data_IF_363632884666
#
_entry.id   IF_363632884666
#
_cell.length_a   1.000
_cell.length_b   1.000
_cell.length_c   1.000
_cell.angle_alpha   90.00
_cell.angle_beta   90.00
_cell.angle_gamma   90.00
#
_symmetry.space_group_name_H-M   'P 1'
#
loop_
_entity.id
_entity.type
_entity.pdbx_description
1 polymer ?
#
# COMPACT_ATOMS: atom_id res chain seq x y z
N UNK A 1 37.38 7.52 -2.99
CA UNK A 1 36.43 6.58 -2.67
C UNK A 1 34.88 8.18 -2.43
N UNK A 2 34.02 7.85 -3.35
CA UNK A 2 32.79 9.16 -3.23
C UNK A 2 32.39 9.28 -1.90
N UNK A 3 32.04 10.24 -1.34
CA UNK A 3 31.03 10.26 -0.58
C UNK A 3 29.32 9.89 -0.76
N UNK A 4 28.98 9.09 -0.70
CA UNK A 4 27.49 8.73 -0.96
C UNK A 4 26.79 10.04 0.27
N UNK A 5 26.29 10.47 -0.85
CA UNK A 5 25.52 11.87 -0.45
C UNK A 5 24.37 11.55 -0.24
N UNK A 6 24.07 11.10 1.27
CA UNK A 6 23.06 11.14 2.05
C UNK A 6 22.00 12.19 1.29
N UNK A 7 21.01 12.46 0.31
CA UNK A 7 19.63 12.21 0.05
C UNK A 7 18.57 12.61 1.22
N UNK A 8 18.23 13.55 1.65
CA UNK A 8 16.99 13.54 3.00
C UNK A 8 15.82 14.16 1.79
N UNK A 9 15.04 13.38 2.19
CA UNK A 9 13.33 13.50 1.31
C UNK A 9 12.55 13.42 2.65
N UNK A 10 11.61 14.29 2.70
CA UNK A 10 10.68 14.05 3.45
C UNK A 10 9.23 13.88 3.00
N UNK A 11 8.67 12.44 3.19
CA UNK A 11 7.57 12.17 2.26
C UNK A 11 6.55 11.44 3.67
N UNK A 12 5.45 11.19 2.97
CA UNK A 12 4.10 10.69 3.72
C UNK A 12 4.06 9.74 3.62
N UNK A 13 3.73 8.56 4.38
CA UNK A 13 3.73 7.38 4.27
C UNK A 13 2.35 6.61 4.33
N UNK A 14 1.49 5.66 3.45
CA UNK A 14 0.29 4.95 3.96
C UNK A 14 0.43 3.49 4.33
N UNK A 15 0.45 2.96 5.02
CA UNK A 15 0.36 1.74 5.83
C UNK A 15 -1.32 1.11 5.63
N UNK A 16 -1.59 0.30 4.80
CA UNK A 16 -3.51 -0.29 4.89
C UNK A 16 -3.07 -1.96 5.14
N UNK A 17 -3.32 -2.59 6.36
CA UNK A 17 -3.95 -4.24 6.29
C UNK A 17 -4.89 -4.34 6.49
N UNK A 18 -5.49 -5.64 6.38
CA UNK A 18 -6.84 -6.55 6.26
C UNK A 18 -7.17 -6.96 7.69
N UNK A 19 -8.05 -6.07 8.07
CA UNK A 19 -8.41 -6.65 9.42
C UNK A 19 -8.99 -7.88 9.54
N UNK A 20 -8.74 -8.84 10.65
CA UNK A 20 -9.03 -10.66 10.78
C UNK A 20 -8.74 -11.13 9.36
N UNK A 21 -7.96 -10.57 8.30
CA UNK A 21 -7.43 -11.57 7.11
C UNK A 21 -7.44 -13.27 7.61
N UNK A 22 -6.73 -13.73 8.46
CA UNK A 22 -6.78 -15.39 8.67
C UNK A 22 -8.11 -15.81 8.93
N UNK A 23 -8.76 -14.94 9.41
CA UNK A 23 -10.09 -15.52 9.39
C UNK A 23 -11.09 -15.16 8.63
N UNK A 24 -11.60 -14.24 7.74
CA UNK A 24 -11.26 -14.65 6.11
C UNK A 24 -10.99 -15.41 5.17
N UNK A 25 -9.68 -15.45 5.62
CA UNK A 25 -9.05 -17.04 4.48
C UNK A 25 -9.24 -18.13 5.08
N UNK A 26 -9.78 -18.59 5.90
CA UNK A 26 -10.07 -19.31 6.86
C UNK A 26 -11.88 -19.97 6.59
N UNK A 27 -12.53 -19.23 6.33
CA UNK A 27 -14.10 -18.56 5.83
C UNK A 27 -13.95 -18.97 4.43
N UNK A 28 -13.79 -18.41 3.81
CA UNK A 28 -13.58 -18.66 2.42
C UNK A 28 -12.50 -17.99 1.53
N UNK A 29 -11.24 -18.87 1.35
CA UNK A 29 -10.21 -17.97 0.74
C UNK A 29 -10.51 -17.42 -0.53
N UNK A 30 -11.58 -17.85 -1.75
CA UNK A 30 -11.60 -17.62 -3.09
C UNK A 30 -12.07 -15.96 -3.04
N UNK A 31 -13.07 -15.91 -2.21
CA UNK A 31 -14.24 -14.53 -1.93
C UNK A 31 -13.14 -13.83 -1.18
N UNK A 32 -12.31 -14.01 -0.13
CA UNK A 32 -11.06 -13.15 0.95
C UNK A 32 -10.05 -12.50 -0.28
N UNK A 33 -9.71 -13.42 -1.42
CA UNK A 33 -8.51 -13.07 -2.06
C UNK A 33 -9.33 -12.01 -3.05
N UNK A 34 -10.47 -12.77 -3.93
CA UNK A 34 -11.21 -11.61 -4.71
C UNK A 34 -11.44 -10.40 -4.37
N UNK A 35 -11.85 -9.88 -2.88
CA UNK A 35 -12.14 -8.84 -2.40
C UNK A 35 -10.99 -8.09 -2.15
N UNK A 36 -10.13 -8.92 -1.84
CA UNK A 36 -8.67 -8.41 -1.15
C UNK A 36 -8.28 -7.74 -2.45
N UNK A 37 -8.15 -8.25 -3.83
CA UNK A 37 -8.05 -7.74 -4.93
C UNK A 37 -8.37 -6.34 -5.40
N UNK A 38 -9.52 -6.39 -5.55
CA UNK A 38 -10.18 -5.66 -5.36
C UNK A 38 -10.42 -4.10 -5.00
N UNK A 39 -10.17 -4.32 -3.70
CA UNK A 39 -9.57 -3.14 -3.14
C UNK A 39 -8.73 -2.81 -3.04
N UNK A 40 -7.33 -3.64 -3.31
CA UNK A 40 -5.94 -3.10 -3.43
C UNK A 40 -5.78 -2.49 -4.75
N UNK A 41 -6.73 -2.83 -5.56
CA UNK A 41 -6.99 -1.90 -7.07
C UNK A 41 -7.59 -0.48 -6.74
N UNK A 42 -8.50 -0.74 -6.43
CA UNK A 42 -9.31 0.31 -5.63
C UNK A 42 -8.34 1.89 -4.79
N UNK A 43 -8.04 1.09 -3.76
CA UNK A 43 -6.61 1.68 -3.31
C UNK A 43 -5.88 2.32 -3.70
N UNK A 44 -5.25 1.39 -5.04
CA UNK A 44 -4.07 1.82 -5.90
C UNK A 44 -4.34 2.84 -6.59
N UNK A 45 -5.59 2.89 -7.36
CA UNK A 45 -6.45 3.79 -8.21
C UNK A 45 -6.43 5.15 -7.66
N UNK A 46 -6.94 5.64 -6.00
CA UNK A 46 -6.93 6.27 -5.63
C UNK A 46 -5.38 7.30 -5.31
N UNK A 47 -4.37 5.91 -4.48
CA UNK A 47 -3.41 6.48 -4.48
C UNK A 47 -2.60 7.01 -5.61
N UNK A 48 -2.67 6.78 -6.95
CA UNK A 48 -2.28 7.36 -8.32
C UNK A 48 -2.97 8.68 -8.24
N UNK A 49 -4.48 9.38 -7.98
CA UNK A 49 -4.99 10.08 -8.29
C UNK A 49 -4.48 11.24 -7.43
N UNK A 50 -4.16 11.04 -6.11
CA UNK A 50 -3.42 11.81 -4.97
C UNK A 50 -1.48 11.64 -5.42
N UNK A 51 -1.46 11.44 -6.51
CA UNK A 51 -0.06 11.43 -7.14
C UNK A 51 0.86 10.65 -6.11
N UNK A 52 0.44 9.65 -5.32
CA UNK A 52 1.25 9.01 -4.85
C UNK A 52 1.36 7.84 -5.09
N UNK A 53 2.51 6.86 -4.38
CA UNK A 53 3.32 5.71 -5.29
C UNK A 53 2.53 4.61 -4.38
N UNK A 54 2.46 3.23 -4.75
CA UNK A 54 2.19 2.33 -3.81
C UNK A 54 3.94 1.78 -4.34
N UNK A 55 4.33 1.55 -3.32
CA UNK A 55 6.02 1.04 -3.07
C UNK A 55 6.14 -0.60 -2.83
N UNK A 56 4.94 -0.94 -2.21
CA UNK A 56 5.06 -2.40 -1.85
C UNK A 56 3.55 -2.86 -1.53
N UNK A 57 3.16 -4.11 -2.41
CA UNK A 57 1.97 -4.82 -1.29
C UNK A 57 1.69 -6.44 -1.22
N UNK A 58 2.04 -6.83 -0.36
CA UNK A 58 2.87 -8.27 -0.21
C UNK A 58 1.77 -8.93 0.63
N UNK A 59 0.98 -9.51 0.63
CA UNK A 59 -0.05 -10.31 1.32
C UNK A 59 -1.26 -9.77 1.53
N UNK A 60 -1.99 -9.33 2.30
CA UNK A 60 -2.71 -8.19 2.92
C UNK A 60 -2.41 -7.35 3.31
N UNK A 61 -1.23 -6.35 3.07
CA UNK A 61 -0.67 -5.07 3.41
C UNK A 61 -0.81 -4.82 2.17
N UNK A 62 -1.15 -3.00 2.43
CA UNK A 62 -0.50 -1.94 1.10
C UNK A 62 0.54 -0.98 1.62
N UNK A 63 1.42 -0.31 0.88
CA UNK A 63 2.62 0.56 1.31
C UNK A 63 2.32 1.59 0.48
N UNK A 64 1.75 3.06 0.56
CA UNK A 64 2.12 3.81 -0.39
C UNK A 64 3.05 5.18 -0.16
N UNK A 65 3.71 5.92 -0.87
CA UNK A 65 4.52 7.13 -0.72
C UNK A 65 3.68 8.14 -1.27
N UNK A 66 3.76 9.25 -0.80
CA UNK A 66 3.50 10.72 -0.92
C UNK A 66 4.33 12.08 -1.00
N UNK A 67 4.99 12.31 -2.20
CA UNK A 67 5.51 13.85 -1.81
C UNK A 67 5.60 14.49 -0.70
N UNK A 68 4.17 14.59 -0.78
CA UNK A 68 3.30 15.91 0.12
C UNK A 68 2.67 14.91 1.23
N UNK A 69 1.83 15.82 2.60
CA UNK A 69 1.01 15.39 3.33
C UNK A 69 -0.42 15.76 2.70
N UNK A 70 -0.03 16.74 1.51
CA UNK A 70 -1.52 17.48 1.47
C UNK A 70 -1.94 17.07 -0.13
N UNK A 71 -1.13 16.30 -0.81
CA UNK A 71 -1.16 15.70 -2.18
C UNK A 71 -2.55 14.75 -1.92
#
# INVERSE_FOLDING_TARGET
MEPKGFHRKLTAILSADVAGYSRLMQGDEAATVKTLEAYKTAISDLVKQHRGRVVDSPGDNLLAEFASVVD
#
